data_IF_093476853691
#
_entry.id   IF_093476853691
#
_cell.length_a   1.000
_cell.length_b   1.000
_cell.length_c   1.000
_cell.angle_alpha   90.00
_cell.angle_beta   90.00
_cell.angle_gamma   90.00
#
_symmetry.space_group_name_H-M   'P 1'
#
loop_
_entity.id
_entity.type
_entity.pdbx_description
1 polymer ?
#
# COMPACT_ATOMS: atom_id res chain seq x y z
N UNK A 1 1.98 19.99 -9.88
CA UNK A 1 2.07 19.43 -8.52
C UNK A 1 2.98 19.87 -8.00
N UNK A 2 3.11 19.66 -6.63
CA UNK A 2 4.29 20.15 -5.90
C UNK A 2 5.00 18.53 -5.49
N UNK A 3 6.59 19.38 -5.66
CA UNK A 3 7.49 17.85 -5.32
C UNK A 3 6.99 16.92 -4.07
N UNK A 4 7.37 15.54 -3.89
CA UNK A 4 7.07 14.92 -2.76
C UNK A 4 7.91 15.53 -1.82
N UNK A 5 7.55 16.00 -0.68
CA UNK A 5 7.89 16.81 0.14
C UNK A 5 8.67 15.55 1.65
N UNK A 6 7.75 14.50 1.10
CA UNK A 6 8.07 13.52 2.09
C UNK A 6 9.05 12.75 2.67
N UNK A 7 10.33 13.12 3.42
CA UNK A 7 11.53 13.18 3.65
C UNK A 7 11.88 11.82 3.47
N UNK A 8 11.04 10.52 3.55
CA UNK A 8 10.96 9.11 3.57
C UNK A 8 11.62 8.84 1.95
N UNK A 9 10.31 9.18 1.17
CA UNK A 9 10.04 9.30 -0.52
C UNK A 9 11.86 9.42 -0.93
N UNK A 10 12.16 11.19 -0.55
CA UNK A 10 13.13 11.53 -0.95
C UNK A 10 14.33 10.80 -0.30
N UNK A 11 14.77 10.16 0.48
CA UNK A 11 15.52 9.31 1.09
C UNK A 11 15.47 8.17 0.71
N UNK A 12 14.91 7.30 -0.31
CA UNK A 12 14.74 6.03 -0.94
C UNK A 12 15.20 6.29 -2.42
N UNK A 13 14.46 7.70 -2.98
CA UNK A 13 14.87 7.85 -4.54
C UNK A 13 16.71 8.22 -4.62
N UNK A 14 17.08 8.91 -3.27
CA UNK A 14 18.77 9.01 -3.16
C UNK A 14 19.59 7.97 -2.96
N UNK A 15 19.13 6.91 -2.36
CA UNK A 15 19.62 5.66 -2.17
C UNK A 15 19.96 4.92 -3.10
N UNK A 16 19.37 4.96 -4.34
CA UNK A 16 19.59 4.24 -5.45
C UNK A 16 21.02 4.84 -6.02
N UNK A 17 21.68 3.37 -6.59
CA UNK A 17 23.18 3.30 -6.90
C UNK A 17 22.87 4.44 -8.67
N UNK A 18 21.69 4.07 -8.89
CA UNK A 18 21.99 4.30 -10.55
C UNK A 18 21.52 5.90 -10.31
N UNK A 19 20.71 6.22 -9.06
CA UNK A 19 20.33 7.92 -8.98
C UNK A 19 21.45 9.00 -9.58
N UNK A 20 22.71 9.10 -9.07
CA UNK A 20 23.81 9.63 -9.90
C UNK A 20 23.83 9.73 -11.27
N UNK A 21 23.72 8.40 -11.89
CA UNK A 21 23.88 8.54 -13.19
C UNK A 21 22.21 8.98 -13.92
N UNK A 22 21.48 8.77 -13.57
CA UNK A 22 20.28 9.05 -14.32
C UNK A 22 20.46 10.25 -13.49
N UNK A 23 20.62 11.17 -13.41
CA UNK A 23 20.36 12.89 -12.71
C UNK A 23 21.42 13.66 -13.70
N UNK A 24 22.59 12.87 -13.17
CA UNK A 24 23.87 13.31 -14.77
C UNK A 24 23.39 13.41 -16.24
N UNK A 25 22.68 12.13 -16.84
CA UNK A 25 22.44 12.06 -18.10
C UNK A 25 20.99 12.50 -18.60
N UNK A 26 19.64 12.80 -17.58
CA UNK A 26 18.43 13.42 -18.00
C UNK A 26 18.11 14.60 -16.94
N UNK A 27 19.22 14.62 -15.71
CA UNK A 27 17.99 15.89 -14.47
C UNK A 27 18.23 17.17 -14.83
N UNK A 28 19.06 17.61 -15.69
CA UNK A 28 19.65 19.07 -16.60
C UNK A 28 18.57 19.68 -17.26
N UNK A 29 18.15 18.87 -18.19
CA UNK A 29 16.69 19.34 -19.23
C UNK A 29 15.91 18.27 -19.37
N UNK A 30 15.82 17.22 -19.49
CA UNK A 30 14.65 16.13 -19.41
C UNK A 30 13.56 16.23 -18.15
N UNK A 31 14.40 16.35 -17.17
CA UNK A 31 13.51 16.19 -15.76
C UNK A 31 12.66 17.37 -15.84
N UNK A 32 13.27 18.78 -15.72
CA UNK A 32 12.50 19.94 -15.62
C UNK A 32 11.04 19.72 -16.49
N UNK A 33 11.49 19.55 -17.77
CA UNK A 33 10.83 18.84 -18.95
C UNK A 33 9.57 18.23 -18.71
N UNK A 34 9.96 17.26 -18.16
CA UNK A 34 9.26 16.06 -17.83
C UNK A 34 8.19 16.07 -16.63
N UNK A 35 8.90 16.97 -15.59
CA UNK A 35 8.39 17.14 -14.16
C UNK A 35 7.21 18.21 -15.01
N UNK A 36 7.71 19.04 -15.78
CA UNK A 36 6.56 20.02 -15.95
C UNK A 36 5.47 19.82 -17.24
N UNK A 37 5.89 18.69 -17.73
CA UNK A 37 5.07 17.66 -18.48
C UNK A 37 3.87 17.29 -18.13
N UNK A 38 4.35 16.25 -16.70
CA UNK A 38 3.67 15.02 -15.53
C UNK A 38 2.65 16.56 -15.08
N UNK A 39 3.61 17.52 -14.90
CA UNK A 39 2.56 18.64 -14.46
C UNK A 39 1.52 19.09 -14.64
N UNK A 40 1.60 19.16 -16.05
CA UNK A 40 0.19 19.71 -16.62
C UNK A 40 -0.78 18.79 -17.54
N UNK A 41 0.07 17.75 -17.36
CA UNK A 41 -0.83 16.26 -18.07
C UNK A 41 -0.93 14.77 -17.28
N UNK A 42 -1.12 14.99 -16.09
CA UNK A 42 -0.78 14.19 -14.69
C UNK A 42 -2.13 13.29 -15.40
N UNK A 43 -3.51 13.63 -15.17
CA UNK A 43 -4.45 12.69 -15.41
C UNK A 43 -4.26 11.80 -16.67
N UNK A 44 -3.72 12.50 -17.89
CA UNK A 44 -3.68 11.80 -19.19
C UNK A 44 -2.56 10.63 -19.20
N UNK A 45 -1.02 11.46 -18.85
CA UNK A 45 0.09 10.70 -18.42
C UNK A 45 -0.32 8.98 -17.79
N UNK A 46 -1.04 9.40 -16.52
CA UNK A 46 -1.45 8.38 -15.41
C UNK A 46 -2.67 7.66 -16.30
N UNK A 47 -3.74 7.72 -16.79
CA UNK A 47 -4.44 7.05 -17.99
C UNK A 47 -3.48 6.27 -19.26
N UNK A 48 -2.73 6.77 -19.30
CA UNK A 48 -2.01 6.46 -20.22
C UNK A 48 -1.09 5.30 -19.80
N UNK A 49 -0.41 5.31 -19.07
CA UNK A 49 0.51 4.30 -18.03
C UNK A 49 -0.36 3.22 -17.40
N UNK A 50 -1.69 3.18 -16.65
CA UNK A 50 -2.64 2.27 -16.56
C UNK A 50 -3.13 1.55 -17.55
N UNK A 51 -3.31 2.09 -18.65
CA UNK A 51 -3.81 1.58 -20.34
C UNK A 51 -2.37 0.62 -20.57
N UNK A 52 -1.62 1.01 -20.66
CA UNK A 52 -0.30 0.34 -20.69
C UNK A 52 -0.09 -0.77 -20.41
N UNK A 53 -0.34 -0.40 -19.03
CA UNK A 53 0.20 -1.59 -17.67
C UNK A 53 -1.04 -2.71 -17.48
N UNK A 54 -1.89 -2.18 -17.64
CA UNK A 54 -3.63 -2.96 -17.30
C UNK A 54 -3.44 -4.35 -18.28
N UNK A 55 -2.80 -4.59 -19.29
CA UNK A 55 -2.68 -5.43 -19.89
C UNK A 55 -1.78 -6.49 -19.79
N UNK A 56 -0.16 -6.16 -19.07
CA UNK A 56 0.55 -6.75 -18.38
C UNK A 56 0.26 -7.43 -16.91
N UNK A 57 -0.51 -7.08 -16.51
CA UNK A 57 -1.48 -7.14 -15.36
C UNK A 57 -2.08 -8.85 -15.50
N UNK A 58 -1.26 -10.18 -14.87
CA UNK A 58 -2.15 -10.86 -14.67
C UNK A 58 -2.98 -11.18 -13.65
N UNK A 59 -4.60 -11.00 -14.41
CA UNK A 59 -5.59 -11.04 -13.87
C UNK A 59 -6.00 -12.31 -13.17
N UNK A 60 -5.39 -13.66 -13.54
CA UNK A 60 -5.56 -14.76 -12.65
C UNK A 60 -4.48 -15.12 -11.15
N UNK A 61 -3.14 -14.18 -11.65
CA UNK A 61 -2.63 -13.99 -10.30
C UNK A 61 -3.39 -13.15 -9.69
N UNK A 62 -3.58 -11.93 -9.85
CA UNK A 62 -4.56 -10.90 -8.97
C UNK A 62 -5.53 -11.87 -8.11
N UNK A 63 -6.32 -13.13 -8.60
CA UNK A 63 -7.45 -13.28 -8.18
C UNK A 63 -7.00 -14.91 -7.46
N UNK A 64 -5.96 -14.95 -7.89
CA UNK A 64 -5.50 -16.21 -6.83
C UNK A 64 -4.96 -15.39 -5.62
N UNK A 65 -4.07 -14.38 -5.26
CA UNK A 65 -3.49 -13.48 -4.23
C UNK A 65 -5.17 -13.33 -3.06
N UNK A 66 -5.87 -12.51 -4.15
CA UNK A 66 -7.09 -12.29 -3.15
C UNK A 66 -8.19 -13.29 -2.67
N UNK A 67 -8.17 -14.57 -3.29
CA UNK A 67 -8.61 -15.68 -2.55
C UNK A 67 -7.84 -16.01 -1.65
N UNK A 68 -6.20 -15.93 -1.33
CA UNK A 68 -5.43 -16.68 -0.46
C UNK A 68 -5.66 -15.98 0.94
N UNK A 69 -5.81 -14.36 0.20
CA UNK A 69 -5.99 -13.70 1.47
C UNK A 69 -7.06 -13.58 2.34
N UNK A 70 -8.54 -14.00 1.38
CA UNK A 70 -9.63 -14.26 2.26
C UNK A 70 -9.27 -15.53 2.78
N UNK A 71 -9.03 -16.59 2.53
CA UNK A 71 -8.70 -17.73 3.48
C UNK A 71 -7.86 -17.41 4.54
N UNK A 72 -6.62 -16.72 4.63
CA UNK A 72 -5.85 -16.14 5.52
C UNK A 72 -6.73 -15.40 6.61
N UNK A 73 -7.66 -14.37 6.16
CA UNK A 73 -8.74 -13.74 7.05
C UNK A 73 -9.67 -14.97 7.93
N UNK A 74 -9.98 -15.85 7.05
CA UNK A 74 -10.73 -16.96 7.12
C UNK A 74 -10.15 -17.55 8.69
N UNK A 75 -8.96 -18.00 8.60
CA UNK A 75 -8.30 -18.93 9.24
C UNK A 75 -7.58 -18.03 10.51
N UNK A 76 -7.57 -16.78 10.43
CA UNK A 76 -6.81 -15.72 11.40
C UNK A 76 -7.90 -15.78 12.56
N UNK A 77 -9.17 -15.24 11.69
CA UNK A 77 -10.61 -14.71 12.63
C UNK A 77 -10.88 -16.56 13.48
N UNK A 78 -10.85 -17.36 12.87
CA UNK A 78 -11.41 -18.70 13.52
C UNK A 78 -10.03 -18.93 14.72
N UNK A 79 -9.07 -18.70 14.56
CA UNK A 79 -8.22 -19.05 15.74
C UNK A 79 -8.28 -17.92 16.92
N UNK A 80 -8.63 -16.52 16.35
CA UNK A 80 -9.11 -15.25 17.60
C UNK A 80 -10.22 -16.00 18.32
N UNK A 81 -11.13 -16.31 17.63
CA UNK A 81 -13.12 -16.76 17.71
C UNK A 81 -12.61 -17.46 19.13
N UNK A 82 -11.54 -18.64 19.64
CA UNK A 82 -12.03 -18.84 21.15
C UNK A 82 -11.41 -18.02 22.06
N UNK A 83 -10.95 -17.33 21.96
CA UNK A 83 -10.05 -16.51 22.89
C UNK A 83 -10.72 -15.45 22.98
N UNK A 84 -11.86 -15.08 21.74
CA UNK A 84 -12.50 -13.70 22.08
C UNK A 84 -13.81 -13.81 23.04
N UNK A 85 -14.37 -15.40 22.61
CA UNK A 85 -15.30 -15.90 23.55
C UNK A 85 -15.20 -16.38 25.08
N UNK A 86 -14.16 -16.64 25.50
CA UNK A 86 -12.95 -16.93 26.52
C UNK A 86 -13.21 -15.34 27.50
N UNK A 87 -12.55 -14.60 27.02
CA UNK A 87 -12.64 -13.28 27.33
C UNK A 87 -13.77 -12.39 27.98
N UNK A 88 -14.96 -12.87 26.66
CA UNK A 88 -16.25 -12.43 27.37
C UNK A 88 -16.92 -13.03 28.66
N UNK A 89 -16.68 -14.48 28.27
CA UNK A 89 -16.94 -15.05 29.34
C UNK A 89 -16.16 -14.75 30.75
N UNK A 90 -14.77 -14.94 30.74
CA UNK A 90 -14.38 -13.79 31.59
C UNK A 90 -14.82 -12.46 32.34
N UNK A 91 -15.44 -11.68 31.44
CA UNK A 91 -15.89 -10.20 31.58
C UNK A 91 -17.24 -10.09 32.06
N UNK A 92 -17.82 -11.42 31.89
CA UNK A 92 -19.27 -11.43 31.99
C UNK A 92 -19.33 -11.85 33.60
N UNK A 93 -18.62 -13.24 34.34
CA UNK A 93 -18.14 -13.20 35.54
C UNK A 93 -17.74 -12.44 36.34
N UNK A 94 -16.73 -11.63 35.87
CA UNK A 94 -16.29 -10.41 36.68
C UNK A 94 -17.54 -9.58 36.99
N UNK A 95 -18.19 -8.98 36.08
CA UNK A 95 -19.83 -8.15 36.30
C UNK A 95 -20.14 -8.71 36.99
N UNK A 96 -20.75 -10.08 36.88
CA UNK A 96 -22.25 -10.68 37.71
C UNK A 96 -21.44 -10.67 39.31
N UNK A 97 -20.21 -10.80 39.62
CA UNK A 97 -19.61 -10.91 41.01
C UNK A 97 -19.19 -9.46 41.48
N UNK A 98 -19.42 -8.21 40.59
CA UNK A 98 -19.12 -7.17 41.28
C UNK A 98 -20.79 -6.55 41.41
N UNK A 99 -22.18 -7.18 41.07
CA UNK A 99 -22.93 -7.30 40.81
C UNK A 99 -24.27 -7.55 41.85
N UNK A 100 -23.39 -8.58 42.60
CA UNK A 100 -23.68 -9.88 43.84
C UNK A 100 -23.41 -9.04 45.25
N UNK A 101 -22.18 -8.19 45.51
CA UNK A 101 -21.85 -7.59 46.33
C UNK A 101 -23.16 -6.04 46.47
#
# INVERSE_FOLDING_TARGET
PETPLEPETLAKIRRDSRYPKYIHKYGREIFCELDAFLSLAYDDFKNTLESAIEPLIDGDAISERDEFNRSLKDRLAQAITPDHERLEDVKRQIIERFRSE
#
